data_IF_538157917126
#
_entry.id   IF_538157917126
#
_cell.length_a   1.000
_cell.length_b   1.000
_cell.length_c   1.000
_cell.angle_alpha   90.00
_cell.angle_beta   90.00
_cell.angle_gamma   90.00
#
_symmetry.space_group_name_H-M   'P 1'
#
loop_
_entity.id
_entity.type
_entity.pdbx_description
1 polymer ?
#
# COMPACT_ATOMS: atom_id res chain seq x y z
N UNK A 1 15.60 -16.12 -25.38
CA UNK A 1 16.26 -15.98 -23.68
C UNK A 1 15.68 -16.50 -22.66
N UNK A 2 16.17 -18.29 -22.38
CA UNK A 2 15.56 -19.36 -21.66
C UNK A 2 15.10 -18.51 -20.15
N UNK A 3 13.50 -18.43 -19.75
CA UNK A 3 12.59 -18.06 -18.92
C UNK A 3 12.97 -18.51 -18.28
N UNK A 4 14.37 -18.61 -16.40
CA UNK A 4 14.62 -19.62 -15.72
C UNK A 4 13.27 -19.58 -14.92
N UNK A 5 12.63 -20.97 -14.52
CA UNK A 5 11.64 -21.57 -13.79
C UNK A 5 11.43 -21.15 -13.07
N UNK A 6 12.34 -20.52 -11.99
CA UNK A 6 11.89 -19.57 -10.91
C UNK A 6 10.99 -18.23 -11.52
N UNK A 7 11.10 -17.38 -12.87
CA UNK A 7 10.95 -16.45 -12.81
C UNK A 7 9.02 -16.57 -13.32
N UNK A 8 9.48 -17.79 -14.22
CA UNK A 8 7.82 -18.77 -14.44
C UNK A 8 7.20 -18.81 -13.46
N UNK A 9 7.40 -19.25 -12.42
CA UNK A 9 6.58 -19.76 -11.43
C UNK A 9 6.20 -18.03 -10.64
N UNK A 10 7.48 -17.06 -10.51
CA UNK A 10 6.84 -15.88 -10.06
C UNK A 10 5.71 -15.24 -10.49
N UNK A 11 5.56 -15.25 -12.01
CA UNK A 11 4.62 -14.69 -12.64
C UNK A 11 3.50 -15.26 -12.42
N UNK A 12 3.24 -16.68 -11.67
CA UNK A 12 1.99 -17.19 -11.72
C UNK A 12 1.85 -16.84 -10.25
N UNK A 13 2.63 -16.52 -9.25
CA UNK A 13 2.58 -16.77 -7.98
C UNK A 13 2.72 -15.29 -6.96
N UNK A 14 3.94 -14.67 -8.02
CA UNK A 14 3.86 -13.52 -7.31
C UNK A 14 5.13 -13.48 -6.03
N UNK A 15 5.55 -15.20 -6.13
CA UNK A 15 6.66 -15.03 -5.64
C UNK A 15 8.03 -15.38 -6.13
N UNK A 16 8.66 -14.88 -5.62
CA UNK A 16 10.05 -15.55 -5.83
C UNK A 16 11.01 -16.03 -4.95
N UNK A 17 11.86 -16.82 -4.81
CA UNK A 17 12.61 -17.27 -3.86
C UNK A 17 13.76 -17.03 -4.28
N UNK A 18 14.91 -16.06 -3.07
CA UNK A 18 15.91 -15.67 -3.40
C UNK A 18 17.16 -16.34 -3.19
N UNK A 19 17.41 -17.44 -3.70
CA UNK A 19 18.59 -18.50 -3.70
C UNK A 19 19.34 -17.54 -3.10
N UNK A 20 19.83 -17.67 -1.53
CA UNK A 20 21.40 -16.99 -1.03
C UNK A 20 21.93 -18.42 -0.82
N UNK A 21 23.17 -18.55 -0.95
CA UNK A 21 24.45 -19.86 -0.61
C UNK A 21 24.85 -19.67 0.64
N UNK A 22 23.85 -18.82 1.35
CA UNK A 22 24.65 -18.39 2.66
C UNK A 22 22.90 -18.79 3.46
N UNK A 23 22.87 -19.23 4.31
CA UNK A 23 22.05 -19.77 5.52
C UNK A 23 20.80 -20.68 5.12
N UNK A 24 20.66 -21.57 6.18
CA UNK A 24 19.22 -22.52 5.80
C UNK A 24 18.08 -21.77 5.73
N UNK A 25 17.92 -20.29 5.66
CA UNK A 25 16.56 -19.08 6.04
C UNK A 25 16.30 -18.59 4.06
N UNK A 26 15.99 -19.12 3.43
CA UNK A 26 16.14 -18.48 2.37
C UNK A 26 15.36 -17.01 2.60
N UNK A 27 15.44 -15.45 1.99
CA UNK A 27 14.58 -14.70 1.63
C UNK A 27 14.12 -14.81 0.96
N UNK A 28 12.61 -14.51 0.79
CA UNK A 28 11.62 -14.60 -0.70
C UNK A 28 11.29 -12.96 -0.90
N UNK A 29 11.09 -12.42 -1.99
CA UNK A 29 10.47 -11.27 -2.78
C UNK A 29 9.03 -11.60 -2.88
N UNK A 30 7.61 -11.24 -2.63
CA UNK A 30 6.60 -11.13 -2.67
C UNK A 30 6.61 -9.71 -3.64
N UNK A 31 5.91 -9.81 -4.70
CA UNK A 31 5.61 -8.85 -5.62
C UNK A 31 3.55 -8.33 -4.99
N UNK A 32 3.41 -7.50 -3.95
CA UNK A 32 2.06 -7.05 -3.76
C UNK A 32 0.92 -7.01 -4.76
N UNK A 33 1.47 -6.53 -6.05
CA UNK A 33 0.62 -6.21 -7.20
C UNK A 33 0.22 -7.68 -7.27
N UNK A 34 0.53 -8.22 -7.98
CA UNK A 34 0.25 -9.89 -8.05
C UNK A 34 -0.26 -10.55 -6.89
N UNK A 35 0.15 -10.61 -5.84
CA UNK A 35 -0.63 -11.20 -4.79
C UNK A 35 -1.94 -10.47 -4.41
N UNK A 36 -2.29 -9.09 -4.71
CA UNK A 36 -3.70 -8.09 -4.56
C UNK A 36 -4.47 -8.72 -5.93
N UNK A 37 -4.08 -8.61 -7.45
CA UNK A 37 -4.64 -9.42 -7.79
C UNK A 37 -5.02 -10.41 -8.22
N UNK A 38 -4.16 -11.42 -7.59
CA UNK A 38 -5.02 -13.02 -6.94
C UNK A 38 -6.02 -12.98 -6.18
N UNK A 39 -6.34 -11.61 -5.31
CA UNK A 39 -7.48 -11.48 -4.68
C UNK A 39 -8.63 -10.91 -5.27
N UNK A 40 -8.39 -10.41 -6.23
CA UNK A 40 -9.20 -9.52 -6.66
C UNK A 40 -9.67 -10.42 -8.14
N UNK A 41 -11.79 -10.54 -8.20
CA UNK A 41 -11.69 -10.79 -9.49
C UNK A 41 -12.49 -9.87 -10.37
N UNK A 42 -12.72 -8.56 -10.19
CA UNK A 42 -12.92 -7.41 -11.10
C UNK A 42 -12.68 -6.58 -11.09
N UNK A 43 -11.14 -6.26 -10.22
CA UNK A 43 -10.20 -5.10 -10.24
C UNK A 43 -8.73 -5.44 -10.47
N UNK A 44 -7.99 -4.78 -11.34
CA UNK A 44 -6.79 -4.86 -11.77
C UNK A 44 -5.78 -3.86 -10.98
N UNK A 45 -5.01 -4.03 -9.97
CA UNK A 45 -3.81 -3.34 -9.95
C UNK A 45 -3.21 -2.94 -11.16
N UNK A 46 -3.34 -1.53 -11.48
CA UNK A 46 -1.62 -1.50 -12.29
C UNK A 46 -0.73 -0.99 -11.46
N UNK A 47 1.18 -2.47 -11.77
CA UNK A 47 1.63 -2.11 -10.92
C UNK A 47 2.35 -0.27 -11.15
N UNK A 48 2.39 0.28 -12.20
CA UNK A 48 2.67 1.92 -12.15
C UNK A 48 1.70 2.77 -11.02
N UNK A 49 1.00 2.22 -10.91
CA UNK A 49 0.01 2.98 -9.90
C UNK A 49 -0.02 2.53 -8.37
N UNK A 50 0.67 1.17 -8.41
CA UNK A 50 1.01 0.94 -6.85
C UNK A 50 2.61 1.34 -6.45
N UNK A 51 3.03 0.89 -7.43
CA UNK A 51 4.94 1.68 -7.10
C UNK A 51 5.00 2.59 -7.44
N UNK A 52 5.37 4.11 -6.60
CA UNK A 52 5.35 5.07 -6.50
C UNK A 52 7.00 5.41 -6.80
N UNK A 53 7.90 4.45 -6.59
CA UNK A 53 9.38 4.27 -7.06
C UNK A 53 9.68 3.44 -7.90
N UNK A 54 10.62 3.31 -8.95
CA UNK A 54 11.64 2.05 -9.11
C UNK A 54 12.13 1.63 -8.02
N UNK A 55 12.70 0.37 -8.27
CA UNK A 55 14.08 0.00 -7.57
C UNK A 55 15.42 0.01 -7.98
N UNK A 56 15.76 0.88 -9.18
CA UNK A 56 16.79 1.23 -9.71
C UNK A 56 17.32 1.74 -9.16
N UNK A 57 18.58 2.20 -9.07
CA UNK A 57 19.44 4.05 -8.69
C UNK A 57 18.68 4.68 -9.20
N UNK A 58 18.29 5.79 -8.98
CA UNK A 58 17.61 6.99 -8.99
C UNK A 58 19.02 7.15 -9.83
N UNK A 59 18.79 7.37 -11.16
CA UNK A 59 19.38 8.71 -11.87
C UNK A 59 19.16 9.94 -11.99
N UNK A 60 19.24 10.65 -11.13
CA UNK A 60 18.89 12.21 -10.70
C UNK A 60 18.96 12.73 -12.09
N UNK A 61 18.23 12.46 -13.02
CA UNK A 61 17.51 13.38 -14.36
C UNK A 61 16.52 13.88 -13.91
N UNK A 62 16.16 15.10 -13.71
CA UNK A 62 14.93 16.29 -13.17
C UNK A 62 14.32 15.80 -12.26
N UNK A 63 15.16 16.13 -11.19
CA UNK A 63 14.21 17.12 -9.71
C UNK A 63 13.15 18.04 -10.12
N UNK A 64 12.36 18.49 -9.85
CA UNK A 64 11.65 19.61 -9.75
C UNK A 64 11.76 20.60 -8.91
N UNK A 65 12.64 21.67 -8.57
CA UNK A 65 13.33 22.17 -7.54
C UNK A 65 11.84 22.24 -6.90
N UNK A 66 12.30 21.52 -5.69
CA UNK A 66 10.93 21.73 -4.33
C UNK A 66 12.10 22.37 -3.60
N UNK A 67 11.64 24.02 -3.58
CA UNK A 67 12.29 24.72 -2.76
C UNK A 67 12.44 24.36 -1.62
N UNK A 68 14.41 24.04 -1.33
CA UNK A 68 14.61 23.89 -0.08
C UNK A 68 14.41 25.09 0.56
N UNK A 69 13.65 24.50 1.95
CA UNK A 69 13.26 25.81 3.20
C UNK A 69 15.06 26.60 3.16
N UNK A 70 14.67 27.59 3.01
CA UNK A 70 16.23 28.95 3.32
C UNK A 70 16.57 28.37 4.56
N UNK A 71 17.86 28.24 4.56
CA UNK A 71 19.15 28.66 5.80
C UNK A 71 18.32 28.55 6.95
N UNK A 72 18.43 27.67 7.55
CA UNK A 72 18.39 27.44 9.07
C UNK A 72 20.03 28.05 9.69
N UNK A 73 20.07 28.69 9.99
CA UNK A 73 21.48 29.43 10.16
C UNK A 73 21.99 27.76 11.66
N UNK A 74 23.47 27.70 10.74
CA UNK A 74 24.10 26.53 11.16
C UNK A 74 24.70 26.78 12.63
N UNK A 75 23.67 25.87 13.57
CA UNK A 75 24.47 26.10 15.42
C UNK A 75 25.27 25.01 14.99
N UNK A 76 26.30 25.03 15.86
CA UNK A 76 27.21 23.84 15.84
C UNK A 76 26.98 22.92 16.69
N UNK A 77 26.52 21.90 16.26
CA UNK A 77 26.31 20.49 16.80
C UNK A 77 26.97 19.79 16.76
N UNK A 78 28.41 20.43 17.61
CA UNK A 78 29.15 19.22 18.15
C UNK A 78 29.47 18.33 19.68
N UNK A 79 28.18 17.92 19.45
CA UNK A 79 27.72 17.13 20.85
C UNK A 79 27.41 15.96 19.88
N UNK A 80 27.85 14.68 20.15
CA UNK A 80 27.50 13.00 20.02
C UNK A 80 25.94 13.62 21.00
N UNK A 81 24.87 12.83 20.84
CA UNK A 81 23.97 12.71 21.59
C UNK A 81 24.67 11.78 22.88
N UNK A 82 24.26 12.20 24.13
CA UNK A 82 24.51 11.53 24.95
C UNK A 82 23.25 10.16 25.05
N UNK A 83 24.82 8.95 25.14
CA UNK A 83 23.54 7.58 24.84
C UNK A 83 21.95 8.10 26.28
N UNK A 84 21.00 8.47 25.59
CA UNK A 84 19.78 8.31 26.00
C UNK A 84 19.25 7.05 26.72
N UNK A 85 18.89 6.56 27.94
CA UNK A 85 18.49 5.36 28.57
C UNK A 85 17.40 5.28 28.40
N UNK A 86 16.91 4.08 27.04
CA UNK A 86 15.50 3.55 26.55
C UNK A 86 14.87 3.18 27.35
N UNK A 87 13.65 3.80 27.47
CA UNK A 87 12.61 3.24 28.11
C UNK A 87 12.31 1.50 28.19
N UNK A 88 11.95 1.04 29.00
CA UNK A 88 11.60 -0.35 28.57
C UNK A 88 11.12 -1.01 27.58
N UNK A 89 10.09 0.00 27.12
CA UNK A 89 9.38 -0.32 25.23
C UNK A 89 10.20 0.15 24.58
N UNK A 90 11.47 1.17 24.43
CA UNK A 90 12.09 1.31 23.47
C UNK A 90 13.27 -0.22 23.67
N UNK A 91 14.08 -0.44 25.06
CA UNK A 91 14.86 -1.31 24.74
C UNK A 91 13.79 -2.74 23.92
N UNK A 92 12.63 -2.97 24.30
CA UNK A 92 11.62 -4.32 23.79
C UNK A 92 11.70 -3.66 22.15
N UNK A 93 11.26 -2.76 21.54
CA UNK A 93 11.34 -2.32 20.59
C UNK A 93 12.74 -2.49 19.73
N UNK A 94 14.01 -1.91 20.27
CA UNK A 94 15.40 -1.88 19.97
C UNK A 94 15.92 -3.54 19.60
N UNK A 95 15.37 -4.33 20.98
CA UNK A 95 15.90 -5.89 20.91
C UNK A 95 15.35 -6.32 19.68
N UNK A 96 14.13 -5.98 18.94
CA UNK A 96 12.97 -6.80 18.12
C UNK A 96 13.92 -5.99 16.42
N UNK A 97 14.55 -4.86 16.97
CA UNK A 97 15.43 -4.31 15.93
C UNK A 97 16.52 -5.23 15.31
N UNK A 98 17.38 -4.77 16.32
CA UNK A 98 18.26 -5.91 16.49
C UNK A 98 18.17 -7.29 16.12
N UNK A 99 17.45 -7.96 16.23
CA UNK A 99 17.30 -9.48 15.97
C UNK A 99 16.55 -9.25 14.17
N UNK A 100 15.89 -8.45 13.67
CA UNK A 100 15.45 -8.54 12.35
C UNK A 100 16.69 -7.83 11.72
N UNK A 101 17.15 -6.73 11.84
CA UNK A 101 18.47 -6.45 11.31
C UNK A 101 18.89 -7.32 10.52
N UNK A 102 20.00 -7.48 10.93
CA UNK A 102 20.91 -8.60 10.10
C UNK A 102 20.09 -9.66 8.85
N UNK A 103 18.62 -9.99 9.18
CA UNK A 103 17.99 -10.78 8.26
C UNK A 103 17.71 -9.70 6.94
N UNK A 104 16.57 -8.88 7.41
CA UNK A 104 16.94 -7.57 6.73
C UNK A 104 17.80 -7.40 5.79
N UNK A 105 19.20 -7.38 6.38
CA UNK A 105 20.26 -6.77 5.39
C UNK A 105 20.70 -8.06 4.48
N UNK A 106 20.86 -9.11 4.67
CA UNK A 106 20.86 -10.04 4.50
C UNK A 106 20.02 -10.67 2.87
N UNK A 107 18.46 -10.55 3.22
CA UNK A 107 17.28 -10.44 2.55
C UNK A 107 17.46 -9.43 1.16
N UNK A 108 18.40 -7.79 1.76
CA UNK A 108 18.34 -7.02 1.15
C UNK A 108 19.60 -7.08 -0.05
N UNK A 109 20.80 -8.19 0.39
CA UNK A 109 21.82 -8.09 -0.41
C UNK A 109 21.36 -9.17 -1.49
N UNK A 110 20.66 -10.35 -1.34
CA UNK A 110 20.09 -11.95 -1.82
C UNK A 110 19.33 -10.84 -2.56
N UNK A 111 18.32 -10.00 -2.26
CA UNK A 111 17.78 -9.58 -4.12
C UNK A 111 18.41 -8.47 -4.92
N UNK A 112 19.30 -7.75 -4.21
CA UNK A 112 20.48 -6.89 -4.99
C UNK A 112 21.27 -7.96 -5.90
N UNK A 113 21.73 -9.16 -5.60
CA UNK A 113 21.96 -10.32 -6.39
C UNK A 113 21.20 -10.33 -7.37
N UNK A 114 20.05 -10.50 -7.02
CA UNK A 114 18.53 -11.21 -8.17
C UNK A 114 18.50 -10.39 -9.60
N UNK A 115 19.41 -10.20 -10.43
CA UNK A 115 19.46 -9.47 -11.00
C UNK A 115 18.26 -9.27 -12.42
N UNK A 116 18.06 -10.67 -12.71
CA UNK A 116 16.90 -11.01 -13.33
C UNK A 116 15.52 -10.73 -13.07
N UNK A 117 15.61 -10.53 -11.57
CA UNK A 117 14.03 -10.15 -11.07
C UNK A 117 13.94 -8.66 -11.02
N UNK A 118 15.19 -8.07 -10.97
CA UNK A 118 14.97 -6.76 -10.72
C UNK A 118 14.58 -6.00 -11.86
N UNK A 119 15.20 -6.51 -13.15
CA UNK A 119 15.50 -6.11 -14.62
C UNK A 119 13.83 -6.47 -14.84
N UNK A 120 13.43 -7.13 -14.75
CA UNK A 120 11.77 -7.91 -14.66
C UNK A 120 10.88 -6.63 -14.13
N UNK A 121 11.32 -6.52 -12.98
CA UNK A 121 10.18 -5.52 -12.13
C UNK A 121 10.18 -4.12 -12.57
N UNK A 122 11.70 -3.69 -12.96
CA UNK A 122 11.70 -2.50 -13.48
C UNK A 122 10.90 -2.34 -15.06
N UNK A 123 10.98 -3.26 -15.67
CA UNK A 123 10.18 -3.41 -17.49
C UNK A 123 8.62 -3.52 -16.81
N UNK A 124 8.13 -4.05 -15.59
CA UNK A 124 6.75 -4.30 -15.00
C UNK A 124 6.35 -3.33 -14.78
N UNK A 125 6.98 -2.26 -14.10
CA UNK A 125 6.43 -0.47 -13.99
C UNK A 125 6.41 0.23 -15.04
N UNK A 126 7.28 -0.10 -15.65
CA UNK A 126 7.23 1.03 -17.05
C UNK A 126 5.92 0.71 -17.84
N UNK A 127 5.54 -0.09 -17.58
CA UNK A 127 4.20 -0.49 -18.77
C UNK A 127 3.32 0.56 -18.87
N UNK A 128 3.09 0.57 -20.31
CA UNK A 128 1.95 2.07 -20.16
C UNK A 128 0.69 1.02 -20.32
N UNK A 129 0.15 0.81 -18.99
CA UNK A 129 -1.68 0.48 -18.97
C UNK A 129 -1.88 1.41 -18.63
N UNK A 130 -3.55 2.02 -19.41
CA UNK A 130 -4.12 3.17 -19.40
C UNK A 130 -4.96 2.99 -17.98
N UNK A 131 -3.90 4.30 -17.02
CA UNK A 131 -5.11 3.87 -15.82
C UNK A 131 -6.21 4.68 -16.19
N UNK A 132 -7.73 4.48 -15.86
CA UNK A 132 -8.97 5.04 -15.35
C UNK A 132 -8.87 6.30 -14.75
N UNK A 133 -8.95 6.91 -15.32
CA UNK A 133 -9.00 8.52 -14.20
C UNK A 133 -8.85 8.07 -12.82
N UNK A 134 -8.26 8.05 -12.34
CA UNK A 134 -8.19 7.74 -10.49
C UNK A 134 -7.73 9.47 -10.28
N UNK A 135 -9.00 10.29 -10.63
CA UNK A 135 -8.56 11.69 -10.56
C UNK A 135 -7.52 12.12 -9.78
N UNK A 136 -6.89 12.94 -10.67
CA UNK A 136 -5.53 13.45 -9.48
C UNK A 136 -5.79 14.66 -8.53
N UNK A 137 -6.37 14.43 -7.75
CA UNK A 137 -6.82 15.18 -6.73
C UNK A 137 -5.79 14.12 -5.53
N UNK A 138 -5.31 15.27 -4.19
CA UNK A 138 -4.49 14.57 -3.31
C UNK A 138 -5.82 13.80 -2.48
N UNK A 139 -4.86 12.57 -2.18
CA UNK A 139 -5.70 11.75 -1.13
C UNK A 139 -6.33 11.99 0.19
N UNK A 140 -7.38 11.25 0.37
CA UNK A 140 -8.33 11.78 1.49
C UNK A 140 -7.01 11.41 2.94
N UNK A 141 -7.42 12.10 3.82
CA UNK A 141 -6.43 12.22 5.00
C UNK A 141 -7.62 11.76 6.07
N UNK A 142 -7.51 10.00 5.81
CA UNK A 142 -8.72 9.73 7.03
C UNK A 142 -8.41 9.85 8.58
N UNK A 143 -6.91 9.94 8.72
CA UNK A 143 -6.43 10.22 10.16
C UNK A 143 -6.79 11.71 10.73
N UNK A 144 -6.97 12.50 9.39
CA UNK A 144 -7.18 14.42 9.97
C UNK A 144 -8.66 14.71 9.86
N UNK A 145 -9.31 13.59 9.07
CA UNK A 145 -10.95 13.79 8.75
C UNK A 145 -11.38 12.85 10.23
N UNK A 146 -10.51 12.07 10.68
CA UNK A 146 -11.37 10.99 11.97
C UNK A 146 -10.76 12.72 13.40
N UNK A 147 -10.07 13.12 12.79
CA UNK A 147 -9.76 13.88 14.53
C UNK A 147 -10.86 15.41 14.30
N UNK A 148 -11.48 15.96 13.08
CA UNK A 148 -12.75 16.51 12.69
C UNK A 148 -13.53 16.47 13.57
N UNK A 149 -14.17 17.79 14.58
CA UNK A 149 -15.49 17.34 15.03
C UNK A 149 -16.24 17.51 13.89
N UNK A 150 -16.39 17.79 12.41
CA UNK A 150 -17.25 16.97 11.43
C UNK A 150 -17.00 15.29 11.65
N UNK A 151 -16.13 14.83 11.59
CA UNK A 151 -15.98 12.83 11.71
C UNK A 151 -17.35 12.34 11.63
N UNK A 152 -18.09 12.87 13.18
CA UNK A 152 -19.22 11.92 12.84
C UNK A 152 -20.57 12.27 11.53
N UNK A 153 -19.92 13.12 10.63
CA UNK A 153 -20.98 13.34 9.63
C UNK A 153 -20.38 13.11 8.02
N UNK A 154 -19.33 12.42 8.31
CA UNK A 154 -18.82 11.87 7.43
C UNK A 154 -19.43 10.37 7.03
N UNK A 155 -19.90 10.21 5.32
CA UNK A 155 -20.78 9.11 4.91
C UNK A 155 -19.82 8.26 4.08
N UNK A 156 -19.60 6.95 4.26
CA UNK A 156 -19.12 6.48 2.86
C UNK A 156 -20.67 5.53 2.29
N UNK A 157 -20.52 5.78 0.65
CA UNK A 157 -21.32 4.43 0.29
C UNK A 157 -21.23 3.58 -1.09
N UNK A 158 -21.45 2.57 -0.11
CA UNK A 158 -21.02 1.26 -0.81
C UNK A 158 -21.91 0.88 -1.86
N UNK A 159 -21.44 0.65 -2.58
CA UNK A 159 -21.86 -0.08 -3.76
C UNK A 159 -21.77 -1.82 -4.25
N UNK A 160 -22.64 -2.53 -3.67
CA UNK A 160 -22.38 -4.02 -3.75
C UNK A 160 -23.33 -3.87 -5.59
N UNK A 161 -22.13 -5.15 -6.32
CA UNK A 161 -23.04 -5.80 -7.13
C UNK A 161 -24.58 -6.69 -6.69
N UNK A 162 -25.52 -6.80 -7.71
CA UNK A 162 -26.04 -7.33 -7.40
C UNK A 162 -26.14 -8.54 -8.42
N UNK A 163 -26.05 -10.11 -7.83
CA UNK A 163 -26.07 -10.89 -8.63
C UNK A 163 -27.39 -11.48 -9.32
N UNK A 164 -28.33 -10.72 -9.16
CA UNK A 164 -29.66 -11.31 -9.94
C UNK A 164 -30.58 -11.06 -11.14
N UNK A 165 -29.27 -9.83 -11.90
CA UNK A 165 -30.02 -8.99 -13.18
C UNK A 165 -28.95 -9.77 -14.11
N UNK A 166 -29.69 -11.03 -14.30
CA UNK A 166 -29.16 -11.34 -15.81
C UNK A 166 -30.24 -11.07 -16.81
N UNK A 167 -29.93 -9.98 -17.49
CA UNK A 167 -30.58 -9.87 -19.09
C UNK A 167 -31.69 -8.66 -18.46
N UNK A 168 -31.53 -7.52 -19.33
CA UNK A 168 -31.99 -7.28 -20.58
C UNK A 168 -31.70 -5.45 -20.91
N UNK A 169 -31.46 -4.95 -21.95
CA UNK A 169 -31.10 -3.84 -22.35
C UNK A 169 -29.87 -2.38 -21.57
N UNK A 170 -29.17 -2.54 -22.80
CA UNK A 170 -27.65 -1.10 -22.74
C UNK A 170 -27.78 -1.03 -21.30
N UNK A 171 -26.38 -1.90 -20.90
CA UNK A 171 -24.82 -1.18 -19.96
C UNK A 171 -25.15 -1.07 -18.73
N UNK A 172 -26.63 -1.00 -17.85
CA UNK A 172 -26.54 -0.43 -16.74
C UNK A 172 -26.76 -1.82 -15.42
N UNK A 173 -25.34 -2.04 -14.81
CA UNK A 173 -25.94 -2.53 -13.55
C UNK A 173 -26.19 -2.14 -12.53
N UNK A 174 -27.56 -2.47 -12.31
CA UNK A 174 -28.30 -2.36 -10.83
C UNK A 174 -27.16 -2.60 -9.41
N UNK A 175 -26.22 -1.31 -9.39
CA UNK A 175 -25.69 -1.98 -8.24
C UNK A 175 -26.60 -1.26 -6.89
N UNK A 176 -26.81 -2.09 -6.04
CA UNK A 176 -27.37 -1.77 -4.72
C UNK A 176 -26.39 -0.76 -3.67
N UNK A 177 -26.71 0.12 -3.53
CA UNK A 177 -26.06 1.07 -2.97
C UNK A 177 -26.48 1.80 -1.74
N UNK A 178 -25.57 1.90 -0.24
CA UNK A 178 -25.79 1.75 1.05
C UNK A 178 -24.70 2.35 1.68
N UNK A 179 -25.51 3.58 1.94
CA UNK A 179 -24.79 4.92 2.59
C UNK A 179 -24.60 4.58 4.26
N UNK A 180 -23.05 4.38 4.68
CA UNK A 180 -22.61 3.95 6.52
C UNK A 180 -22.41 5.17 6.69
N UNK A 181 -22.18 5.47 7.72
CA UNK A 181 -21.63 6.37 8.78
C UNK A 181 -19.99 5.78 8.90
N UNK A 182 -19.22 6.51 7.92
CA UNK A 182 -17.56 6.45 8.25
C UNK A 182 -17.06 5.78 9.36
N UNK A 183 -17.48 6.56 10.37
CA UNK A 183 -16.54 7.23 11.85
C UNK A 183 -17.58 6.47 12.47
N UNK A 184 -16.69 5.62 13.43
CA UNK A 184 -17.91 4.67 14.39
C UNK A 184 -18.57 4.23 14.67
N UNK A 185 -18.71 3.27 13.09
CA UNK A 185 -18.91 2.33 12.30
C UNK A 185 -18.83 1.45 11.87
N UNK A 186 -19.22 -0.10 12.66
CA UNK A 186 -18.48 -1.52 11.64
C UNK A 186 -19.17 -1.80 10.12
N UNK A 187 -18.05 -1.56 9.38
CA UNK A 187 -18.48 -1.88 8.13
C UNK A 187 -17.80 -2.93 7.70
N UNK A 188 -19.04 -3.76 7.18
CA UNK A 188 -18.53 -5.32 7.02
C UNK A 188 -19.43 -5.06 5.26
N UNK A 189 -18.14 -6.13 4.67
CA UNK A 189 -18.23 -6.36 2.85
C UNK A 189 -18.78 -7.98 3.14
N UNK A 190 -20.10 -7.92 3.02
CA UNK A 190 -20.79 -9.69 2.91
C UNK A 190 -21.00 -10.39 1.85
N UNK A 191 -21.01 -9.54 0.73
CA UNK A 191 -21.19 -10.41 -0.39
C UNK A 191 -19.95 -11.18 -1.05
N UNK A 192 -20.81 -11.83 -1.79
CA UNK A 192 -19.55 -12.85 -2.30
C UNK A 192 -18.79 -12.18 -3.55
N UNK A 193 -18.89 -10.96 -3.85
CA UNK A 193 -18.04 -10.17 -5.00
C UNK A 193 -17.30 -8.92 -4.12
N UNK A 194 -16.54 -8.02 -4.33
CA UNK A 194 -15.55 -7.41 -4.57
C UNK A 194 -16.89 -6.11 -4.56
N UNK A 195 -16.75 -5.16 -3.34
CA UNK A 195 -17.50 -4.02 -3.47
C UNK A 195 -16.79 -2.64 -3.37
N UNK A 196 -17.65 -1.76 -4.17
CA UNK A 196 -16.67 -0.33 -4.16
C UNK A 196 -17.37 0.57 -3.34
N UNK A 197 -16.25 1.40 -2.65
CA UNK A 197 -16.63 2.40 -1.31
C UNK A 197 -16.59 3.84 -2.54
N UNK A 198 -17.11 4.39 -2.20
CA UNK A 198 -17.17 6.19 -2.86
C UNK A 198 -17.33 6.85 -1.49
N UNK A 199 -15.90 7.71 -1.26
CA UNK A 199 -16.37 8.85 -0.31
C UNK A 199 -15.39 10.28 -1.20
N UNK A 200 -16.66 11.41 -0.98
CA UNK A 200 -15.88 12.76 -1.43
C UNK A 200 -15.39 12.80 -2.88
N UNK A 201 -15.87 11.94 -3.82
CA UNK A 201 -15.81 11.57 -5.09
C UNK A 201 -14.55 11.07 -5.47
N UNK A 202 -14.73 10.11 -4.58
CA UNK A 202 -12.65 8.98 -4.35
C UNK A 202 -13.45 7.85 -5.01
N UNK A 203 -13.41 6.49 -5.14
CA UNK A 203 -13.52 5.58 -5.47
C UNK A 203 -12.56 4.65 -4.55
N UNK A 204 -12.82 3.58 -3.86
CA UNK A 204 -12.01 2.50 -3.55
C UNK A 204 -12.24 1.20 -3.33
N UNK A 205 -11.31 0.16 -3.24
CA UNK A 205 -11.96 -1.51 -3.85
C UNK A 205 -11.91 -1.78 -2.19
N UNK A 206 -13.27 -2.16 -1.73
CA UNK A 206 -12.92 -3.57 -0.82
C UNK A 206 -12.99 -4.87 -0.78
N UNK A 207 -12.26 -5.18 -0.87
CA UNK A 207 -11.84 -6.66 -0.59
C UNK A 207 -13.11 -7.53 -0.03
N UNK A 208 -13.69 -8.57 -0.96
CA UNK A 208 -14.88 -9.52 -0.49
C UNK A 208 -14.68 -9.84 0.83
N UNK A 209 -15.36 -9.81 1.80
CA UNK A 209 -15.22 -10.06 3.41
C UNK A 209 -14.48 -9.13 4.38
N UNK A 210 -14.26 -8.36 3.93
CA UNK A 210 -13.24 -7.41 4.66
C UNK A 210 -14.26 -6.93 5.70
N UNK A 211 -13.93 -6.14 6.94
CA UNK A 211 -14.63 -5.72 7.82
C UNK A 211 -14.09 -4.60 8.05
N UNK A 212 -14.10 -3.32 8.37
CA UNK A 212 -13.52 -2.49 8.53
C UNK A 212 -14.21 -1.31 10.05
N UNK A 213 -13.43 -0.98 11.08
CA UNK A 213 -14.14 0.60 11.95
C UNK A 213 -12.84 1.23 11.91
N UNK A 214 -13.28 2.78 11.27
CA UNK A 214 -12.62 3.73 11.75
C UNK A 214 -12.94 4.41 12.85
N UNK A 215 -12.09 4.70 13.69
CA UNK A 215 -12.50 5.58 15.10
C UNK A 215 -12.16 7.28 15.24
N UNK A 216 -13.26 8.16 15.71
CA UNK A 216 -13.04 9.38 15.73
C UNK A 216 -11.80 9.54 16.90
N UNK A 217 -11.18 10.10 16.43
CA UNK A 217 -9.99 10.04 17.35
C UNK A 217 -10.20 11.83 18.26
N UNK A 218 -10.80 12.08 19.25
CA UNK A 218 -11.19 13.27 20.02
C UNK A 218 -10.15 13.44 20.98
N UNK A 219 -8.82 14.23 20.68
CA UNK A 219 -7.72 14.95 21.43
C UNK A 219 -8.70 15.51 22.68
N UNK A 220 -9.19 15.22 23.31
CA UNK A 220 -9.28 15.49 25.27
C UNK A 220 -10.07 17.12 24.83
N UNK A 221 -11.64 16.77 24.40
CA UNK A 221 -12.24 17.88 25.58
C UNK A 221 -12.72 17.50 26.61
N UNK A 222 -11.89 17.46 27.65
CA UNK A 222 -12.51 17.65 29.33
C UNK A 222 -13.18 19.37 29.36
N UNK A 223 -14.48 19.15 29.31
CA UNK A 223 -15.22 19.91 30.04
C UNK A 223 -15.67 20.04 31.46
#
# INVERSE_FOLDING_TARGET
MEVCDELRSFEATGVYRLNGTCTSAGATYLDPVRLLNASYQRFRIVPSAYYSRSFGPQHQEGEPEIERPEKRRKRKRNQKPKPRELNPMERIAEARHQEAKPLLLNAHESLVKAKHLLEYISKTIKGNEHTLDAGSGSENNFVELGTSWRAPFYEITICFRNPHVLGNEEGFFHAQKTSFPLFNSLISVEGTDEAEGEFRNRRYILPRGSCFLMVVQIKGIIL
#
